data_IF_056967188136
#
_entry.id   IF_056967188136
#
_cell.length_a   1.000
_cell.length_b   1.000
_cell.length_c   1.000
_cell.angle_alpha   90.00
_cell.angle_beta   90.00
_cell.angle_gamma   90.00
#
_symmetry.space_group_name_H-M   'P 1'
#
loop_
_entity.id
_entity.type
_entity.pdbx_description
1 polymer ?
#
# COMPACT_ATOMS: atom_id res chain seq x y z
N UNK A 1 0.19 -23.07 -6.15
CA UNK A 1 0.92 -22.22 -6.90
C UNK A 1 2.04 -21.53 -7.21
N UNK A 2 2.45 -21.11 -8.54
CA UNK A 2 3.86 -20.62 -8.31
C UNK A 2 3.85 -18.81 -7.94
N UNK A 3 4.77 -18.91 -6.70
CA UNK A 3 4.69 -17.63 -6.15
C UNK A 3 4.79 -16.09 -7.24
N UNK A 4 5.20 -16.36 -8.33
CA UNK A 4 5.21 -14.64 -9.46
C UNK A 4 3.71 -15.21 -10.23
N UNK A 5 2.72 -16.08 -9.73
CA UNK A 5 1.58 -16.00 -10.52
C UNK A 5 0.59 -15.59 -8.94
N UNK A 6 1.08 -16.10 -7.68
CA UNK A 6 0.20 -15.73 -6.85
C UNK A 6 0.06 -14.22 -6.79
N UNK A 7 1.03 -12.96 -6.90
CA UNK A 7 1.40 -11.76 -6.90
C UNK A 7 0.90 -11.14 -8.52
N UNK A 8 1.32 -11.79 -9.31
CA UNK A 8 0.26 -11.59 -10.97
C UNK A 8 -1.53 -11.57 -10.57
N UNK A 9 -1.93 -12.15 -10.20
CA UNK A 9 -3.00 -12.61 -9.75
C UNK A 9 -3.79 -11.88 -8.27
N UNK A 10 -3.35 -11.66 -7.42
CA UNK A 10 -3.41 -10.65 -6.00
C UNK A 10 -3.30 -9.18 -7.13
N UNK A 11 -2.44 -8.82 -7.72
CA UNK A 11 -2.31 -7.52 -8.40
C UNK A 11 -3.52 -6.89 -9.24
N UNK A 12 -3.71 -7.93 -10.56
CA UNK A 12 -4.79 -7.92 -11.07
C UNK A 12 -5.75 -7.80 -10.12
N UNK A 13 -6.32 -8.47 -9.35
CA UNK A 13 -7.37 -8.44 -8.65
C UNK A 13 -7.71 -7.00 -7.50
N UNK A 14 -6.46 -6.46 -7.28
CA UNK A 14 -6.42 -5.15 -6.18
C UNK A 14 -6.66 -3.93 -7.26
N UNK A 15 -6.02 -4.00 -8.96
CA UNK A 15 -6.70 -2.81 -10.01
C UNK A 15 -8.02 -2.93 -9.97
N UNK A 16 -8.38 -4.40 -10.28
CA UNK A 16 -10.18 -4.04 -11.12
C UNK A 16 -10.84 -3.76 -9.92
N UNK A 17 -10.44 -4.34 -8.33
CA UNK A 17 -11.44 -3.35 -7.56
C UNK A 17 -11.20 -1.76 -7.09
N UNK A 18 -10.16 -1.29 -7.40
CA UNK A 18 -9.63 0.00 -7.00
C UNK A 18 -9.59 0.87 -7.98
N UNK A 19 -8.83 0.66 -9.27
CA UNK A 19 -8.68 1.37 -10.02
C UNK A 19 -9.62 2.67 -10.71
N UNK A 20 -10.71 2.22 -10.45
CA UNK A 20 -11.76 3.74 -10.79
C UNK A 20 -12.35 4.10 -9.18
N UNK A 21 -11.97 4.01 -8.39
CA UNK A 21 -12.86 3.59 -6.76
C UNK A 21 -11.85 5.43 -6.46
N UNK A 22 -12.90 6.65 -6.55
CA UNK A 22 -12.57 7.62 -5.52
C UNK A 22 -11.62 7.19 -4.47
N UNK A 23 -10.78 8.50 -3.57
CA UNK A 23 -10.03 8.09 -2.50
C UNK A 23 -11.11 8.36 -1.26
N UNK A 24 -10.76 7.53 -0.27
CA UNK A 24 -12.17 7.28 0.68
C UNK A 24 -11.49 6.67 1.74
N UNK A 25 -11.52 7.49 2.95
CA UNK A 25 -10.58 6.86 4.27
C UNK A 25 -11.54 5.79 5.00
N UNK A 26 -10.82 5.00 5.07
CA UNK A 26 -11.13 3.35 5.87
C UNK A 26 -11.87 2.84 4.51
N UNK A 27 -12.26 2.97 3.32
CA UNK A 27 -13.19 2.20 2.36
C UNK A 27 -12.24 1.92 1.44
N UNK A 28 -11.49 3.24 0.32
CA UNK A 28 -10.56 3.21 -0.81
C UNK A 28 -9.34 4.48 -0.48
N UNK A 29 -8.74 3.85 0.38
CA UNK A 29 -6.98 4.35 0.69
C UNK A 29 -5.94 3.45 0.79
N UNK A 30 -5.27 3.87 0.54
CA UNK A 30 -3.51 3.38 0.27
C UNK A 30 -3.44 2.10 1.72
N UNK A 31 -4.02 2.17 2.72
CA UNK A 31 -3.87 1.20 3.63
C UNK A 31 -4.90 0.23 3.05
N UNK A 32 -6.20 0.45 2.66
CA UNK A 32 -7.08 -0.84 2.23
C UNK A 32 -6.89 -1.22 1.19
N UNK A 33 -6.24 -0.73 0.18
CA UNK A 33 -6.02 -1.31 -0.44
C UNK A 33 -4.49 -2.34 -0.73
N UNK A 34 -3.52 -1.70 0.02
CA UNK A 34 -2.69 -2.88 0.83
C UNK A 34 -2.69 -4.07 1.52
N UNK A 35 -3.97 -3.45 2.22
CA UNK A 35 -4.56 -4.71 3.61
C UNK A 35 -5.47 -5.87 2.02
N UNK A 36 -6.30 -4.91 0.57
CA UNK A 36 -7.07 -6.66 0.08
C UNK A 36 -5.88 -6.69 -0.78
N UNK A 37 -4.71 -6.18 -1.14
CA UNK A 37 -3.78 -7.04 -2.23
C UNK A 37 -2.62 -7.96 -1.14
N UNK A 38 -2.50 -8.18 -0.08
CA UNK A 38 -1.61 -8.64 1.11
C UNK A 38 -2.47 -9.62 0.95
N UNK A 39 -3.79 -9.64 1.51
CA UNK A 39 -4.15 -10.70 1.73
C UNK A 39 -4.61 -11.88 0.69
N UNK A 40 -5.10 -11.31 -0.69
CA UNK A 40 -4.46 -11.99 -1.73
C UNK A 40 -3.48 -12.62 -2.09
N UNK A 41 -2.18 -12.06 -1.10
CA UNK A 41 -0.82 -12.95 -0.86
C UNK A 41 -0.77 -13.64 0.30
N UNK A 42 -2.06 -13.95 0.49
CA UNK A 42 -1.95 -14.92 2.07
C UNK A 42 -1.25 -14.42 3.05
N UNK A 43 -1.09 -12.97 3.05
CA UNK A 43 0.10 -12.28 3.98
C UNK A 43 -1.00 -12.21 5.33
N UNK A 44 -0.50 -12.48 6.65
CA UNK A 44 -1.12 -12.63 7.83
C UNK A 44 -0.81 -10.93 8.16
N UNK A 45 -2.50 -9.94 8.37
CA UNK A 45 -2.24 -8.35 8.93
C UNK A 45 -2.56 -8.25 10.05
N UNK A 46 -1.88 -7.37 10.68
CA UNK A 46 -1.90 -6.92 11.80
C UNK A 46 -3.47 -6.35 12.03
N UNK A 47 -4.24 -6.26 13.27
CA UNK A 47 -5.57 -5.55 13.39
C UNK A 47 -5.09 -4.06 13.40
N UNK A 48 -6.37 -3.55 12.91
CA UNK A 48 -6.29 -2.36 12.69
C UNK A 48 -8.17 -1.76 12.52
N UNK A 49 -8.10 -0.71 13.84
CA UNK A 49 -9.77 -0.08 13.98
C UNK A 49 -9.94 0.63 12.84
N UNK A 50 -11.16 0.40 12.54
CA UNK A 50 -11.65 1.28 11.47
C UNK A 50 -11.76 2.65 12.08
N UNK A 51 -11.57 3.67 11.04
CA UNK A 51 -11.37 5.18 11.16
C UNK A 51 -12.10 5.39 9.68
N UNK A 52 -12.37 6.82 9.34
CA UNK A 52 -13.28 7.85 8.49
C UNK A 52 -12.43 8.96 7.72
N UNK A 53 -11.08 9.28 8.25
CA UNK A 53 -10.52 10.28 8.32
C UNK A 53 -9.20 9.93 8.14
N UNK A 54 -8.13 11.28 7.80
CA UNK A 54 -6.68 11.13 8.02
C UNK A 54 -6.23 11.23 9.87
N UNK A 55 -6.85 11.90 10.59
CA UNK A 55 -6.75 12.19 11.75
C UNK A 55 -7.05 10.97 12.51
N UNK A 56 -8.15 10.15 12.15
CA UNK A 56 -8.43 8.74 12.28
C UNK A 56 -7.53 7.58 12.02
N UNK A 57 -7.05 7.63 10.88
CA UNK A 57 -5.90 6.74 10.18
C UNK A 57 -4.62 7.35 10.91
N UNK A 58 -4.60 7.76 11.93
CA UNK A 58 -2.93 8.07 12.92
C UNK A 58 -3.58 7.90 13.90
N UNK A 59 -4.39 7.78 14.26
CA UNK A 59 -5.02 7.54 15.77
C UNK A 59 -4.87 5.91 15.63
N UNK A 60 -5.33 5.47 14.60
CA UNK A 60 -5.27 4.23 14.75
C UNK A 60 -3.78 3.00 14.68
N UNK A 61 -3.00 4.03 13.45
CA UNK A 61 -1.78 3.55 13.43
C UNK A 61 -1.01 3.05 15.08
N UNK A 62 -1.46 4.61 15.76
CA UNK A 62 -0.53 4.68 16.90
C UNK A 62 -1.00 3.88 17.83
N UNK A 63 -2.79 3.43 17.58
CA UNK A 63 -3.04 1.98 18.51
C UNK A 63 -2.52 0.87 18.41
N UNK A 64 -2.01 0.88 17.18
CA UNK A 64 -1.44 -0.91 16.77
C UNK A 64 -0.16 -0.49 17.29
N UNK A 65 0.61 0.35 17.95
CA UNK A 65 1.59 0.76 18.48
C UNK A 65 2.89 0.88 17.44
N UNK A 66 2.82 1.80 16.47
CA UNK A 66 3.64 2.37 15.28
C UNK A 66 3.23 3.90 15.33
N UNK A 67 4.50 4.71 15.38
CA UNK A 67 4.25 6.01 15.02
C UNK A 67 4.39 6.36 12.96
N UNK A 68 4.97 5.52 12.41
CA UNK A 68 4.72 5.19 11.13
C UNK A 68 4.21 4.34 10.50
N UNK A 69 4.22 4.68 8.81
CA UNK A 69 4.03 3.42 8.20
C UNK A 69 5.15 2.88 7.92
N UNK A 70 6.47 3.32 7.59
CA UNK A 70 7.36 2.45 7.68
C UNK A 70 7.52 1.33 8.92
N UNK A 71 7.65 1.47 10.23
CA UNK A 71 7.61 1.20 11.57
C UNK A 71 6.66 -0.24 11.32
N UNK A 72 5.35 0.30 11.09
CA UNK A 72 4.43 -1.17 10.12
C UNK A 72 4.41 -1.86 9.31
N UNK A 73 4.98 -1.19 8.45
CA UNK A 73 5.43 -2.40 7.46
C UNK A 73 6.50 -2.93 7.68
N UNK A 74 7.62 -2.88 8.58
CA UNK A 74 8.53 -3.37 8.98
C UNK A 74 7.88 -4.11 9.86
N UNK A 75 7.15 -4.48 10.84
CA UNK A 75 6.83 -5.53 11.81
C UNK A 75 6.12 -6.56 11.15
N UNK A 76 5.68 -6.62 9.76
CA UNK A 76 5.38 -8.52 8.98
C UNK A 76 5.54 -8.42 7.56
N UNK A 77 6.62 -7.33 7.06
CA UNK A 77 6.99 -7.29 5.93
C UNK A 77 8.48 -7.53 5.64
N UNK A 78 8.43 -8.23 4.74
CA UNK A 78 10.33 -8.62 4.64
C UNK A 78 10.77 -6.80 4.00
N UNK A 79 11.95 -5.82 4.41
CA UNK A 79 12.46 -4.83 3.61
C UNK A 79 13.10 -5.17 2.59
N UNK A 80 13.23 -4.89 1.51
CA UNK A 80 14.29 -4.56 0.61
C UNK A 80 14.55 -3.38 -0.12
N UNK A 81 15.30 -3.73 -0.79
CA UNK A 81 15.65 -2.47 -1.74
C UNK A 81 14.81 -1.93 -3.11
N UNK A 82 14.48 -0.94 -2.90
CA UNK A 82 13.41 -0.08 -3.87
C UNK A 82 13.66 -0.78 -5.49
N UNK A 83 14.79 -1.06 -5.88
CA UNK A 83 15.42 -1.08 -7.18
C UNK A 83 15.39 -2.57 -7.50
N UNK A 84 14.64 -3.53 -5.94
CA UNK A 84 14.49 -5.14 -6.18
C UNK A 84 12.92 -5.32 -6.30
N UNK A 85 12.45 -4.21 -6.67
CA UNK A 85 10.82 -4.48 -6.29
C UNK A 85 10.70 -4.89 -7.55
N UNK A 86 9.73 -6.15 -6.91
CA UNK A 86 8.69 -6.99 -7.91
C UNK A 86 6.90 -6.64 -7.73
N UNK A 87 6.68 -6.99 -9.26
CA UNK A 87 5.34 -6.51 -9.20
C UNK A 87 4.21 -7.24 -7.74
N UNK A 88 3.90 -6.61 -7.45
CA UNK A 88 3.07 -6.87 -6.22
C UNK A 88 3.85 -6.31 -4.60
N UNK A 89 5.01 -6.17 -4.74
CA UNK A 89 6.35 -5.70 -3.51
C UNK A 89 5.41 -4.15 -3.31
N UNK A 90 5.60 -3.89 -2.03
CA UNK A 90 4.62 -3.08 -1.97
C UNK A 90 5.86 -1.53 -1.71
N UNK A 91 5.30 -0.59 -1.72
CA UNK A 91 6.72 0.80 -1.79
C UNK A 91 6.00 1.40 -1.06
N UNK A 92 6.90 2.40 0.13
CA UNK A 92 5.93 3.81 0.74
C UNK A 92 6.98 5.06 -0.65
N UNK A 93 5.86 5.77 -0.87
CA UNK A 93 6.55 6.78 -1.40
C UNK A 93 6.40 8.14 -0.29
N UNK A 94 6.79 9.17 -0.22
CA UNK A 94 6.71 10.40 0.51
C UNK A 94 5.22 11.17 0.01
N UNK A 95 4.87 11.07 1.22
CA UNK A 95 3.74 11.98 0.94
C UNK A 95 3.35 13.29 1.39
N UNK A 96 2.09 13.60 1.59
CA UNK A 96 1.92 15.04 2.15
C UNK A 96 1.62 14.92 3.49
N UNK A 97 1.89 16.32 4.16
CA UNK A 97 1.45 16.92 5.11
C UNK A 97 0.98 15.98 6.63
N UNK A 98 0.35 14.63 6.34
CA UNK A 98 -0.12 13.68 7.77
C UNK A 98 0.36 12.43 7.22
N UNK A 99 0.79 12.12 5.65
CA UNK A 99 1.11 10.90 5.95
C UNK A 99 2.28 10.38 4.54
N UNK A 100 2.92 10.08 4.79
CA UNK A 100 3.68 8.72 3.57
C UNK A 100 2.38 7.60 2.41
N UNK A 101 2.71 7.83 1.68
CA UNK A 101 2.01 7.29 0.15
C UNK A 101 1.99 5.61 0.46
N UNK A 102 1.58 4.46 0.44
CA UNK A 102 1.40 3.20 0.11
C UNK A 102 1.06 2.87 -0.65
N UNK A 103 1.70 2.52 -1.57
CA UNK A 103 1.32 2.18 -3.25
C UNK A 103 2.28 0.45 -3.24
N UNK A 104 1.53 0.32 -4.23
CA UNK A 104 2.10 -1.31 -5.01
C UNK A 104 3.30 -1.19 -6.35
N UNK A 105 4.01 -1.84 -6.73
CA UNK A 105 4.76 -2.16 -7.83
C UNK A 105 4.62 -3.11 -8.79
N UNK A 106 4.28 -2.07 -9.82
CA UNK A 106 3.39 -3.19 -11.42
C UNK A 106 4.77 -3.03 -12.26
N UNK A 107 5.88 -2.99 -11.76
CA UNK A 107 6.97 -2.40 -12.77
C UNK A 107 8.18 -1.98 -12.16
N UNK A 108 8.35 -1.00 -13.28
CA UNK A 108 9.11 0.44 -12.94
C UNK A 108 8.44 1.20 -12.51
N UNK A 109 6.69 0.96 -12.76
CA UNK A 109 5.95 2.30 -11.80
C UNK A 109 5.04 1.38 -10.92
N UNK A 110 4.65 2.20 -10.03
CA UNK A 110 3.83 2.11 -8.84
C UNK A 110 2.14 2.58 -9.29
N UNK A 111 1.28 1.63 -8.51
CA UNK A 111 0.03 2.35 -8.40
C UNK A 111 -0.76 2.60 -7.15
N UNK A 112 -0.86 4.24 -7.37
CA UNK A 112 -1.66 4.56 -6.21
C UNK A 112 -2.38 5.76 -6.59
N UNK A 113 -3.21 6.82 -5.45
CA UNK A 113 -3.70 7.73 -5.45
C UNK A 113 -3.08 8.81 -5.63
N UNK A 114 -3.44 9.80 -6.31
CA UNK A 114 -1.83 10.39 -6.69
C UNK A 114 -2.40 12.03 -6.30
N UNK A 115 -1.98 13.07 -5.28
CA UNK A 115 -2.26 14.68 -4.98
C UNK A 115 -3.16 15.00 -5.86
N UNK A 116 -2.84 15.15 -7.40
CA UNK A 116 -3.40 15.76 -8.54
C UNK A 116 -4.75 15.25 -8.99
N UNK A 117 -5.02 13.85 -9.05
CA UNK A 117 -6.25 13.27 -9.23
C UNK A 117 -6.34 11.94 -7.98
N UNK A 118 -7.42 12.31 -7.29
CA UNK A 118 -7.75 11.64 -6.21
C UNK A 118 -9.00 10.34 -6.29
N UNK A 119 -9.55 10.86 -7.72
CA UNK A 119 -10.56 10.34 -8.29
C UNK A 119 -10.42 8.97 -8.56
N UNK A 120 -9.48 8.17 -8.70
CA UNK A 120 -8.47 6.89 -9.40
C UNK A 120 -7.63 6.94 -9.13
N UNK A 121 -7.20 5.14 -8.96
CA UNK A 121 -5.69 5.01 -8.96
C UNK A 121 -4.73 5.70 -10.26
N UNK A 122 -3.92 6.24 -10.01
CA UNK A 122 -2.64 6.47 -11.14
C UNK A 122 -1.74 5.55 -11.02
N UNK A 123 -0.90 5.30 -12.10
CA UNK A 123 0.41 4.63 -12.79
C UNK A 123 1.26 5.73 -12.42
N UNK A 124 2.33 6.00 -11.38
CA UNK A 124 3.58 7.11 -10.77
C UNK A 124 4.64 6.64 -10.75
N UNK A 125 5.59 7.38 -11.29
CA UNK A 125 7.02 7.01 -11.37
C UNK A 125 7.24 7.47 -10.29
N UNK A 126 8.07 6.32 -9.20
CA UNK A 126 8.41 6.35 -7.82
C UNK A 126 9.54 7.01 -7.75
N UNK A 127 9.68 8.69 -7.84
CA UNK A 127 11.36 9.57 -7.76
C UNK A 127 11.68 9.25 -6.35
N UNK A 128 10.31 9.60 -5.46
CA UNK A 128 10.89 9.75 -3.81
C UNK A 128 10.11 8.76 -2.96
N UNK A 129 11.06 7.75 -3.14
CA UNK A 129 10.60 6.29 -2.77
C UNK A 129 11.46 6.36 -1.16
N UNK A 130 10.48 5.99 -0.01
CA UNK A 130 10.97 5.84 1.58
C UNK A 130 11.64 4.82 1.92
N UNK A 131 10.91 3.95 0.92
CA UNK A 131 11.68 1.86 1.23
C UNK A 131 10.50 1.22 0.36
N UNK A 132 10.93 -0.12 0.44
CA UNK A 132 10.02 -1.34 -0.25
C UNK A 132 10.08 -2.20 0.89
N UNK A 133 9.11 -3.07 0.12
CA UNK A 133 8.69 -4.14 1.08
C UNK A 133 8.13 -6.03 0.62
N UNK A 134 8.43 -6.39 0.51
CA UNK A 134 7.78 -7.97 -0.37
C UNK A 134 7.18 -8.90 0.90
N UNK A 135 6.53 -9.39 0.42
CA UNK A 135 5.56 -10.47 1.23
C UNK A 135 6.27 -11.65 1.47
N UNK A 136 6.27 -11.86 2.83
CA UNK A 136 6.85 -13.50 3.21
C UNK A 136 5.65 -14.75 2.95
#
# INVERSE_FOLDING_TARGET
>A
MNPLLVRQVATARTIDRFRQAPHAWGTADCWQMARFHLRGMKVKLPRCRAYKSAIGAKRALREMGFDTLEGLLDSFLLRIAPAEALLGDIVLMQGDALFDAITISVGEKVIGWHQEDMSRLSNIMPIETIGAWRAI
#
